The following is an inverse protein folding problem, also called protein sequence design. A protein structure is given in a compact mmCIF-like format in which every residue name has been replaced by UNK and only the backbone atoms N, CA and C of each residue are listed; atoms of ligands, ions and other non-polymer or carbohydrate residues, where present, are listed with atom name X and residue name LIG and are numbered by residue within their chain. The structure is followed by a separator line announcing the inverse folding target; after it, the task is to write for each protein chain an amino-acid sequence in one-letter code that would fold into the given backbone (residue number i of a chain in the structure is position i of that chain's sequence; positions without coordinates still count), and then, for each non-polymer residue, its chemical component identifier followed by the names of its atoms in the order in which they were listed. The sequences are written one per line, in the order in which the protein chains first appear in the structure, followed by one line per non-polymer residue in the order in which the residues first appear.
data_IF_696376241470
#
_entry.id   IF_696376241470
#
_cell.length_a   1.000
_cell.length_b   1.000
_cell.length_c   1.000
_cell.angle_alpha   90.00
_cell.angle_beta   90.00
_cell.angle_gamma   90.00
#
_symmetry.space_group_name_H-M   'P 1'
#
loop_
_entity.id
_entity.type
_entity.pdbx_description
1 polymer ?
#
# COMPACT_ATOMS: atom_id res chain seq x y z
N UNK A 1 8.88 18.18 22.09
CA UNK A 1 7.37 19.34 21.36
C UNK A 1 6.90 17.66 21.25
N UNK A 2 5.25 17.44 21.77
CA UNK A 2 5.34 16.02 21.98
C UNK A 2 4.08 15.80 21.00
N UNK A 3 4.18 14.74 20.25
CA UNK A 3 3.27 14.33 19.12
C UNK A 3 2.36 13.18 19.74
N UNK A 4 0.95 14.29 19.56
CA UNK A 4 -0.50 13.21 20.37
C UNK A 4 -0.77 12.42 19.05
N UNK A 5 -0.65 11.20 19.40
CA UNK A 5 -0.89 10.01 18.58
C UNK A 5 -2.29 9.91 18.76
N UNK A 6 -3.67 10.16 18.28
CA UNK A 6 -4.64 9.43 18.05
C UNK A 6 -5.08 8.54 17.58
N UNK A 7 -5.70 7.46 18.37
CA UNK A 7 -5.51 6.09 18.11
C UNK A 7 -7.64 6.04 17.87
N UNK A 8 -8.21 5.23 16.71
CA UNK A 8 -9.22 4.77 16.90
C UNK A 8 -9.27 3.57 16.95
N UNK A 9 -10.49 2.98 17.12
CA UNK A 9 -10.83 1.50 17.09
C UNK A 9 -11.75 0.98 16.08
N UNK A 10 -11.24 0.57 14.94
CA UNK A 10 -12.15 -0.05 14.21
C UNK A 10 -12.70 -1.19 13.76
N UNK A 11 -13.59 -1.75 14.10
CA UNK A 11 -13.67 -3.49 14.07
C UNK A 11 -13.69 -3.76 12.52
N UNK A 12 -12.41 -4.39 11.88
CA UNK A 12 -12.53 -5.18 10.63
C UNK A 12 -13.37 -6.12 10.73
N UNK A 13 -14.18 -6.16 9.73
CA UNK A 13 -14.91 -7.89 9.66
C UNK A 13 -13.96 -8.13 9.21
N UNK A 14 -14.36 -9.82 9.44
CA UNK A 14 -14.10 -10.85 8.75
C UNK A 14 -14.02 -10.39 7.25
N UNK A 15 -12.89 -10.01 6.68
CA UNK A 15 -12.22 -9.97 4.97
C UNK A 15 -12.24 -11.14 5.04
N UNK A 16 -13.11 -11.95 3.88
CA UNK A 16 -12.17 -13.19 2.65
C UNK A 16 -11.82 -12.73 1.75
N UNK A 17 -11.02 -12.53 1.22
CA UNK A 17 -10.18 -11.79 0.27
C UNK A 17 -10.59 -12.37 -1.31
N UNK A 18 -10.70 -14.26 -0.59
CA UNK A 18 -11.58 -14.91 -1.50
C UNK A 18 -12.70 -15.37 -1.85
N UNK A 19 -13.67 -14.68 -1.17
CA UNK A 19 -14.91 -13.86 -1.18
C UNK A 19 -14.99 -13.49 -2.53
N UNK A 20 -16.01 -14.59 -3.34
CA UNK A 20 -16.58 -13.49 -4.26
C UNK A 20 -17.36 -12.42 -3.54
N UNK A 21 -17.69 -10.95 -4.39
CA UNK A 21 -18.58 -9.72 -4.18
C UNK A 21 -19.93 -10.56 -5.19
N UNK A 22 -20.95 -10.51 -4.88
CA UNK A 22 -22.16 -10.95 -5.40
C UNK A 22 -22.22 -10.89 -7.18
N UNK A 23 -21.10 -9.45 -7.14
CA UNK A 23 -21.23 -9.22 -8.64
C UNK A 23 -19.14 -10.06 -9.47
N UNK A 24 -19.41 -10.86 -8.59
CA UNK A 24 -18.25 -11.67 -9.34
C UNK A 24 -16.40 -11.20 -8.97
N UNK A 25 -16.37 -9.81 -8.57
CA UNK A 25 -15.39 -9.44 -8.02
C UNK A 25 -14.46 -9.49 -6.80
N UNK A 26 -13.34 -9.63 -6.06
CA UNK A 26 -12.73 -9.82 -5.28
C UNK A 26 -13.23 -9.28 -4.02
N UNK A 27 -13.70 -9.20 -2.76
CA UNK A 27 -13.89 -8.57 -1.67
C UNK A 27 -12.77 -7.87 -1.08
N UNK A 28 -12.26 -6.62 -1.91
CA UNK A 28 -11.50 -5.53 -1.20
C UNK A 28 -11.98 -4.71 0.04
N UNK A 29 -13.34 -4.31 0.35
CA UNK A 29 -13.84 -3.86 1.45
C UNK A 29 -13.61 -4.28 3.31
N UNK A 30 -12.79 -3.85 4.04
CA UNK A 30 -12.63 -4.13 5.22
C UNK A 30 -13.76 -3.45 5.79
N UNK A 31 -14.19 -2.33 5.86
CA UNK A 31 -15.44 -1.50 6.27
C UNK A 31 -15.97 -0.71 5.15
N UNK A 32 -16.99 -1.25 4.40
CA UNK A 32 -17.85 -0.44 3.32
C UNK A 32 -18.61 0.98 3.67
N UNK A 33 -18.84 0.73 5.29
CA UNK A 33 -19.62 2.31 5.93
C UNK A 33 -18.51 3.11 5.98
N UNK A 34 -17.26 2.91 6.31
CA UNK A 34 -16.37 3.80 6.37
C UNK A 34 -15.23 3.88 5.47
N UNK A 35 -15.66 3.49 3.86
CA UNK A 35 -14.79 3.28 2.75
C UNK A 35 -13.79 2.79 3.25
N UNK A 36 -12.85 2.11 3.85
CA UNK A 36 -12.08 1.22 4.06
C UNK A 36 -11.53 0.09 3.44
N UNK A 37 -10.84 0.12 2.32
CA UNK A 37 -10.48 -0.68 1.65
C UNK A 37 -9.13 -1.61 2.41
N UNK A 38 -9.08 -2.76 2.29
CA UNK A 38 -7.94 -3.64 2.02
C UNK A 38 -7.18 -4.63 1.27
N UNK A 39 -5.60 -4.03 1.47
CA UNK A 39 -4.93 -5.14 -0.28
C UNK A 39 -3.97 -6.05 0.74
N UNK A 40 -4.23 -7.04 0.85
CA UNK A 40 -3.33 -7.90 0.62
C UNK A 40 -1.63 -8.29 -0.12
N UNK A 41 -0.56 -8.11 0.32
CA UNK A 41 0.42 -8.00 -0.56
C UNK A 41 1.51 -9.83 -0.22
N UNK A 42 1.44 -10.87 -0.30
CA UNK A 42 1.88 -11.65 -0.34
C UNK A 42 3.43 -11.68 -0.96
N UNK A 43 3.50 -11.27 -1.79
CA UNK A 43 4.95 -11.51 -2.32
C UNK A 43 5.50 -10.03 -3.37
N UNK A 44 6.16 -9.15 -3.26
CA UNK A 44 6.56 -8.53 -4.13
C UNK A 44 6.76 -8.82 -5.60
N UNK A 45 6.36 -9.21 -7.04
CA UNK A 45 6.71 -9.73 -8.01
C UNK A 45 6.63 -8.61 -8.56
N UNK A 46 7.04 -8.92 -9.94
CA UNK A 46 7.06 -8.04 -11.06
C UNK A 46 5.63 -7.16 -11.90
N UNK A 47 4.53 -7.89 -10.91
CA UNK A 47 3.34 -6.96 -11.49
C UNK A 47 2.91 -6.56 -10.19
N UNK A 48 3.90 -6.68 -9.20
CA UNK A 48 2.57 -6.32 -8.07
C UNK A 48 2.67 -4.66 -8.50
N UNK A 49 2.78 -4.02 -8.52
CA UNK A 49 3.14 -2.44 -8.71
C UNK A 49 1.82 -1.85 -10.09
N UNK A 50 2.01 -2.95 -10.53
CA UNK A 50 1.56 -2.56 -11.70
C UNK A 50 -0.40 -2.82 -11.42
N UNK A 51 -0.35 -4.09 -10.88
CA UNK A 51 -2.13 -4.87 -10.24
C UNK A 51 -2.04 -3.60 -9.22
N UNK A 52 -1.67 -3.28 -7.72
CA UNK A 52 -1.87 -2.33 -7.02
C UNK A 52 -2.18 -1.20 -7.52
N UNK A 53 -1.33 -0.28 -8.35
CA UNK A 53 -2.26 0.65 -9.25
C UNK A 53 -3.44 0.47 -10.20
N UNK A 54 -3.83 -0.80 -10.43
CA UNK A 54 -5.27 -0.65 -11.04
C UNK A 54 -6.08 -1.17 -10.23
N UNK A 55 -5.82 -1.62 -9.30
CA UNK A 55 -6.77 -1.62 -7.83
C UNK A 55 -6.69 -0.11 -7.16
N UNK A 56 -6.12 0.28 -6.83
CA UNK A 56 -6.08 1.38 -6.39
C UNK A 56 -6.79 2.59 -6.92
N UNK A 57 -6.95 2.87 -8.48
CA UNK A 57 -7.59 3.27 -8.88
C UNK A 57 -9.16 2.80 -9.28
N UNK A 58 -9.41 1.47 -9.04
CA UNK A 58 -10.67 1.07 -9.25
C UNK A 58 -11.63 1.57 -7.64
N UNK A 59 -11.36 0.89 -6.56
CA UNK A 59 -11.42 1.34 -5.15
C UNK A 59 -11.48 2.93 -5.34
N UNK A 60 -10.96 4.03 -5.80
CA UNK A 60 -11.06 4.71 -5.62
C UNK A 60 -11.89 6.01 -6.63
N UNK A 61 -12.67 5.42 -7.50
CA UNK A 61 -13.64 5.24 -8.09
C UNK A 61 -14.95 4.89 -7.26
N UNK A 62 -14.53 3.43 -6.93
CA UNK A 62 -15.63 3.13 -5.44
C UNK A 62 -16.07 4.37 -4.42
N UNK A 63 -15.22 5.35 -4.47
CA UNK A 63 -15.42 5.66 -2.97
C UNK A 63 -14.40 5.66 -1.71
N UNK A 64 -13.37 4.58 -2.29
CA UNK A 64 -12.32 4.37 -1.01
C UNK A 64 -11.78 6.09 -0.48
N UNK A 65 -11.73 6.16 0.95
CA UNK A 65 -10.83 7.11 2.06
C UNK A 65 -10.05 6.49 2.63
N UNK A 66 -10.04 5.51 3.13
CA UNK A 66 -8.54 4.78 3.45
C UNK A 66 -8.53 3.55 2.86
N UNK A 67 -6.94 2.91 3.40
CA UNK A 67 -6.75 1.77 2.76
C UNK A 67 -5.57 0.74 4.17
N UNK A 68 -6.24 -0.19 4.03
CA UNK A 68 -5.29 -1.06 4.79
C UNK A 68 -4.50 -1.93 3.94
N UNK A 69 -3.10 -2.08 4.09
CA UNK A 69 -2.29 -2.83 3.32
C UNK A 69 -1.57 -3.91 4.22
N UNK A 70 -1.81 -4.81 3.88
CA UNK A 70 -1.54 -6.03 4.70
C UNK A 70 -0.28 -7.16 4.24
N UNK A 71 0.81 -6.82 5.16
CA UNK A 71 2.41 -7.04 4.30
C UNK A 71 2.55 -8.39 5.51
N UNK A 72 1.38 -8.81 6.33
CA UNK A 72 2.06 -10.13 7.33
C UNK A 72 2.06 -11.19 6.41
N UNK A 73 3.26 -12.23 6.39
CA UNK A 73 3.66 -13.44 6.03
C UNK A 73 4.05 -13.08 4.62
N UNK A 74 4.36 -11.68 4.41
CA UNK A 74 4.99 -11.32 2.94
C UNK A 74 6.47 -11.74 2.99
N UNK A 75 6.81 -12.94 2.25
CA UNK A 75 8.18 -13.69 1.93
C UNK A 75 9.47 -12.48 1.32
N UNK A 76 9.22 -11.41 1.08
CA UNK A 76 9.95 -10.25 0.35
C UNK A 76 9.52 -10.35 -0.94
N UNK A 77 11.05 -10.09 -2.08
CA UNK A 77 10.73 -10.09 -3.68
C UNK A 77 11.68 -8.99 -4.09
N UNK A 78 10.93 -8.61 -5.58
CA UNK A 78 11.74 -7.68 -6.11
C UNK A 78 11.55 -6.73 -5.45
N UNK A 79 13.22 -5.71 -4.80
CA UNK A 79 13.32 -5.01 -4.46
C UNK A 79 12.86 -3.73 -4.97
N UNK A 80 12.99 -3.57 -6.31
CA UNK A 80 12.35 -2.61 -7.16
C UNK A 80 10.90 -2.17 -7.24
N UNK A 81 9.99 -4.07 -7.20
CA UNK A 81 9.14 -3.77 -7.08
C UNK A 81 8.54 -3.11 -5.83
N UNK A 82 9.06 -3.17 -4.71
CA UNK A 82 8.86 -2.99 -3.17
C UNK A 82 8.96 -1.20 -3.18
N UNK A 83 10.10 -0.34 -4.17
CA UNK A 83 10.35 0.72 -3.97
C UNK A 83 9.63 0.97 -5.01
N UNK A 84 8.47 0.50 -5.70
CA UNK A 84 7.64 0.88 -7.16
C UNK A 84 6.25 1.21 -6.07
N UNK A 85 5.91 0.22 -5.20
CA UNK A 85 4.53 0.07 -4.56
C UNK A 85 4.29 1.63 -3.61
N UNK A 86 5.75 1.52 -3.04
CA UNK A 86 6.02 2.66 -1.62
C UNK A 86 5.73 4.18 -2.58
N UNK A 87 6.36 4.36 -3.57
CA UNK A 87 6.14 5.49 -4.54
C UNK A 87 5.51 5.83 -4.35
N UNK A 88 3.85 4.83 -4.34
CA UNK A 88 2.46 5.24 -4.39
C UNK A 88 1.76 5.91 -3.52
N UNK A 89 2.73 6.05 -2.43
CA UNK A 89 2.18 6.52 -1.41
C UNK A 89 2.92 7.62 -0.46
N UNK A 90 4.27 7.81 -0.58
CA UNK A 90 5.43 8.77 -0.35
C UNK A 90 5.37 9.88 -1.43
N UNK A 91 5.56 10.96 -1.16
CA UNK A 91 5.43 12.09 -2.18
C UNK A 91 6.43 12.39 -2.10
N UNK A 92 7.80 12.78 -1.04
CA UNK A 92 9.17 13.00 -1.44
C UNK A 92 9.93 12.19 -0.16
N UNK A 93 11.30 12.12 -0.60
CA UNK A 93 12.11 11.76 0.54
C UNK A 93 12.87 10.49 -0.03
N UNK A 94 13.68 9.93 0.84
CA UNK A 94 14.80 8.37 0.42
C UNK A 94 13.49 7.27 0.50
N UNK A 95 13.42 6.44 -0.18
CA UNK A 95 12.92 5.07 -0.04
C UNK A 95 13.47 4.03 0.30
N UNK A 96 14.97 4.11 -0.37
CA UNK A 96 15.62 2.99 0.18
C UNK A 96 17.14 3.57 0.24
N UNK A 97 17.78 3.32 0.49
CA UNK A 97 19.17 3.34 0.68
C UNK A 97 19.72 1.73 1.28
N UNK A 98 20.73 1.58 0.41
CA UNK A 98 21.60 0.44 0.38
C UNK A 98 22.92 0.75 0.44
N UNK A 99 23.81 -0.20 1.37
CA UNK A 99 25.19 0.33 1.46
C UNK A 99 26.14 -1.31 1.56
N UNK A 100 26.42 -1.00 0.42
CA UNK A 100 27.68 -2.50 0.63
C UNK A 100 28.89 -2.07 1.07
N UNK A 101 29.57 -3.46 2.09
CA UNK A 101 31.07 -3.21 2.15
C UNK A 101 31.77 -2.76 1.57
N UNK A 102 31.74 -2.57 0.29
CA UNK A 102 32.49 -1.63 -0.70
C UNK A 102 31.33 -0.70 -0.98
N UNK A 103 31.91 0.60 -0.82
CA UNK A 103 31.48 1.67 -0.98
C UNK A 103 30.70 2.26 -2.43
N UNK A 104 31.29 1.27 -3.23
CA UNK A 104 30.94 1.56 -4.93
C UNK A 104 29.46 1.18 -5.22
N UNK A 105 28.90 0.77 -4.45
CA UNK A 105 27.54 -0.08 -4.69
C UNK A 105 26.37 0.27 -3.81
N UNK A 106 26.81 1.74 -3.21
CA UNK A 106 25.37 2.33 -2.72
C UNK A 106 24.22 2.47 -3.68
N UNK A 107 23.17 1.95 -3.61
CA UNK A 107 22.11 2.41 -4.07
C UNK A 107 21.13 3.49 -3.63
N UNK A 108 20.75 4.84 -3.88
CA UNK A 108 19.80 5.29 -3.10
C UNK A 108 18.40 5.30 -3.97
N UNK A 109 17.35 5.05 -3.86
CA UNK A 109 16.09 5.54 -4.38
C UNK A 109 15.28 6.75 -3.50
N UNK A 110 15.09 7.39 -4.56
CA UNK A 110 14.09 8.55 -4.26
C UNK A 110 12.62 8.25 -4.21
N UNK A 111 11.66 9.06 -3.58
CA UNK A 111 10.29 9.02 -4.20
C UNK A 111 9.89 10.12 -5.52
N UNK A 112 9.64 9.98 -6.53
CA UNK A 112 9.11 10.21 -7.92
C UNK A 112 7.73 10.90 -7.70
N UNK A 113 7.98 12.74 -7.64
CA UNK A 113 7.63 13.72 -7.44
C UNK A 113 6.02 13.68 -8.44
N UNK A 114 4.86 13.37 -7.52
CA UNK A 114 3.81 13.45 -8.08
C UNK A 114 3.38 11.62 -8.18
N UNK A 115 4.19 10.87 -8.03
CA UNK A 115 3.99 9.53 -8.31
C UNK A 115 2.40 8.99 -6.91
N UNK A 116 2.83 9.52 -5.94
CA UNK A 116 1.82 9.76 -4.64
C UNK A 116 0.76 10.71 -4.95
N UNK A 117 -0.60 9.64 -4.77
CA UNK A 117 -1.91 10.67 -4.74
C UNK A 117 -2.54 10.73 -3.78
N UNK A 118 -2.93 12.46 -3.77
CA UNK A 118 -2.67 13.48 -3.01
C UNK A 118 -4.03 13.59 -1.44
N UNK A 119 -5.10 12.10 -2.01
CA UNK A 119 -6.29 12.37 -1.59
C UNK A 119 -6.46 10.94 -0.54
N UNK A 120 -5.75 9.92 -0.23
CA UNK A 120 -5.88 9.51 0.84
C UNK A 120 -4.76 9.84 2.33
N UNK A 121 -5.22 10.45 3.32
CA UNK A 121 -5.30 10.58 4.83
C UNK A 121 -4.87 9.06 5.28
N UNK A 122 -3.69 8.86 4.76
CA UNK A 122 -2.98 7.25 5.21
C UNK A 122 -2.87 7.33 7.10
N UNK A 123 -3.71 6.33 7.34
CA UNK A 123 -3.52 5.76 8.71
C UNK A 123 -2.34 4.82 9.09
N UNK A 124 -1.31 5.48 9.86
CA UNK A 124 -0.37 5.06 9.68
C UNK A 124 -0.69 4.36 11.66
#
# INVERSE_FOLDING_TARGET
MAISVVRSRFEIQQINPWAMSEDGDENYWADQKSNVAYVHVPAFTRNTAKSMQARLKSLRKEGMKSLVLDLRNCGGGLLSAAVDVSNMFIDEGVILQSSSRNKERAVTDHAEEGASSPTCRWLC
#
